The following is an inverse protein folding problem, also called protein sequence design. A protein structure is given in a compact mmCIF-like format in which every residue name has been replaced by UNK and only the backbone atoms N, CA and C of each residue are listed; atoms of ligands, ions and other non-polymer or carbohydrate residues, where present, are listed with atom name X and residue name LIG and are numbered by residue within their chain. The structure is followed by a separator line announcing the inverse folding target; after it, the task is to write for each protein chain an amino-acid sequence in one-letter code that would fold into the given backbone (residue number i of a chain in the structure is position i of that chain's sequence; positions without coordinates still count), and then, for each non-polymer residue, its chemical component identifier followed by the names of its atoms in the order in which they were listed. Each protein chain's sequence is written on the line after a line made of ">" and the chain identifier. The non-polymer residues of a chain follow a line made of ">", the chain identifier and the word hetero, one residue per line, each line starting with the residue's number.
data_IF_332652087672
#
_entry.id   IF_332652087672
#
_cell.length_a   1.000
_cell.length_b   1.000
_cell.length_c   1.000
_cell.angle_alpha   90.00
_cell.angle_beta   90.00
_cell.angle_gamma   90.00
#
_symmetry.space_group_name_H-M   'P 1'
#
loop_
_entity.id
_entity.type
_entity.pdbx_description
1 polymer ?
#
# COMPACT_ATOMS: atom_id res chain seq x y z
N UNK A 1 4.74 23.74 -1.10
CA UNK A 1 3.95 22.58 -0.19
C UNK A 1 4.05 23.07 0.69
N UNK A 2 3.36 24.00 1.51
CA UNK A 2 2.47 23.92 2.98
C UNK A 2 2.23 22.42 3.62
N UNK A 3 3.40 22.39 4.55
CA UNK A 3 3.06 21.50 5.95
C UNK A 3 3.73 20.25 6.39
N UNK A 4 4.62 19.89 5.47
CA UNK A 4 5.45 18.70 5.71
C UNK A 4 5.07 17.18 5.62
N UNK A 5 3.44 16.71 5.44
CA UNK A 5 2.98 15.72 5.23
C UNK A 5 3.27 15.06 4.05
N UNK A 6 4.69 14.24 4.09
CA UNK A 6 4.85 13.19 3.20
C UNK A 6 3.81 12.54 3.00
N UNK A 7 3.27 12.64 1.70
CA UNK A 7 2.23 11.48 1.44
C UNK A 7 2.55 9.89 1.20
N UNK A 8 1.58 9.14 1.94
CA UNK A 8 1.96 7.74 1.74
C UNK A 8 2.77 7.24 1.12
N UNK A 9 3.00 7.08 -0.34
CA UNK A 9 3.83 7.06 -0.90
C UNK A 9 5.10 6.99 -0.52
N UNK A 10 5.37 8.23 -0.42
CA UNK A 10 6.47 9.08 -0.11
C UNK A 10 7.14 8.71 0.86
N UNK A 11 6.19 8.01 1.71
CA UNK A 11 6.90 7.59 3.02
C UNK A 11 7.14 6.19 3.02
N UNK A 12 5.97 5.36 2.13
CA UNK A 12 6.82 4.24 1.61
C UNK A 12 7.94 3.80 1.10
N UNK A 13 8.16 4.86 0.20
CA UNK A 13 9.26 4.92 -0.94
C UNK A 13 10.32 5.29 0.34
N UNK A 14 10.50 5.56 0.98
CA UNK A 14 11.29 5.94 2.18
C UNK A 14 11.64 4.07 2.84
N UNK A 15 10.75 3.80 3.38
CA UNK A 15 10.29 2.31 4.31
C UNK A 15 11.42 0.96 2.58
N UNK A 16 11.10 1.03 1.82
CA UNK A 16 11.60 0.72 0.31
C UNK A 16 12.93 1.11 0.50
N UNK A 17 13.44 1.95 0.29
CA UNK A 17 14.72 2.51 0.07
C UNK A 17 15.03 2.08 1.26
N UNK A 18 15.33 1.75 3.04
CA UNK A 18 15.97 1.87 3.46
C UNK A 18 15.79 -0.19 3.57
N UNK A 19 14.93 -0.87 2.95
CA UNK A 19 14.75 -2.15 3.11
C UNK A 19 16.10 -2.78 1.89
N UNK A 20 16.82 -1.71 1.19
CA UNK A 20 17.59 -1.92 -0.05
C UNK A 20 16.76 -2.20 -1.31
N UNK A 21 15.42 -1.90 -1.76
CA UNK A 21 14.80 -1.70 -2.35
C UNK A 21 14.64 -0.03 -3.41
N UNK A 22 15.70 0.82 -3.92
CA UNK A 22 15.60 1.69 -4.44
C UNK A 22 15.00 2.20 -6.07
N UNK A 23 13.65 1.03 -5.91
CA UNK A 23 12.97 1.84 -7.04
C UNK A 23 11.68 2.32 -6.98
N UNK A 24 11.16 2.50 -6.09
CA UNK A 24 10.84 3.53 -5.09
C UNK A 24 10.73 5.07 -5.11
N UNK A 25 10.22 5.88 -6.00
CA UNK A 25 10.31 7.06 -6.14
C UNK A 25 9.58 8.18 -6.04
N UNK A 26 8.65 8.01 -5.14
CA UNK A 26 7.19 8.93 -5.98
C UNK A 26 6.06 9.18 -4.98
N UNK A 27 5.28 10.67 -4.93
CA UNK A 27 4.58 10.84 -4.10
C UNK A 27 3.34 10.28 -4.52
N UNK A 28 3.57 9.57 -5.80
CA UNK A 28 1.69 9.29 -6.28
C UNK A 28 1.94 7.77 -6.32
N UNK A 29 0.89 6.91 -5.58
CA UNK A 29 0.71 5.30 -5.49
C UNK A 29 0.95 4.44 -6.48
N UNK A 30 0.20 4.90 -7.72
CA UNK A 30 0.09 3.87 -8.81
C UNK A 30 1.72 4.17 -9.27
N UNK A 31 2.30 5.20 -9.13
CA UNK A 31 3.71 5.60 -9.68
C UNK A 31 4.58 4.39 -8.97
N UNK A 32 4.95 4.52 -7.35
CA UNK A 32 5.43 3.49 -6.69
C UNK A 32 5.12 1.81 -7.08
N UNK A 33 3.79 1.78 -7.69
CA UNK A 33 2.98 0.14 -8.09
C UNK A 33 3.74 -0.27 -9.01
N UNK A 34 3.79 0.76 -10.00
CA UNK A 34 4.29 0.33 -11.44
C UNK A 34 5.67 0.66 -11.61
N UNK A 35 6.45 1.33 -10.54
CA UNK A 35 8.00 1.48 -10.73
C UNK A 35 7.91 -0.65 -10.06
N UNK A 36 7.27 -0.94 -8.89
CA UNK A 36 8.09 -2.48 -8.26
C UNK A 36 7.89 -3.25 -9.31
N UNK A 37 6.38 -3.10 -10.14
CA UNK A 37 6.10 -4.15 -11.16
C UNK A 37 7.10 -4.14 -12.41
N UNK A 38 7.79 -2.95 -12.16
CA UNK A 38 8.61 -2.95 -13.94
C UNK A 38 10.62 -3.03 -13.60
N UNK A 39 10.34 -3.46 -11.85
CA UNK A 39 11.70 -3.38 -11.73
C UNK A 39 12.75 -5.01 -12.25
N UNK A 40 13.69 -5.00 -11.85
CA UNK A 40 14.10 -6.47 -11.60
C UNK A 40 13.68 -7.49 -10.46
N UNK A 41 13.09 -6.92 -9.75
CA UNK A 41 12.92 -7.71 -8.48
C UNK A 41 11.59 -8.24 -8.76
N UNK A 42 11.64 -9.67 -8.50
CA UNK A 42 10.43 -10.91 -8.55
C UNK A 42 9.63 -10.35 -7.33
N UNK A 43 8.12 -9.65 -8.52
CA UNK A 43 7.07 -9.08 -7.59
C UNK A 43 6.05 -9.80 -7.90
N UNK A 44 5.17 -10.01 -6.94
CA UNK A 44 3.58 -11.19 -7.07
C UNK A 44 2.71 -10.35 -6.33
N UNK A 45 1.84 -9.91 -7.07
CA UNK A 45 0.75 -9.23 -7.01
C UNK A 45 0.04 -10.03 -6.64
N UNK A 46 -1.18 -9.39 -5.79
CA UNK A 46 -2.42 -10.84 -5.25
C UNK A 46 -3.55 -9.44 -4.65
N UNK A 47 -4.99 -9.96 -5.33
CA UNK A 47 -5.72 -8.83 -5.61
C UNK A 47 -6.26 -9.61 -4.00
N UNK A 48 -6.51 -8.36 -3.11
CA UNK A 48 -7.63 -9.08 -1.75
C UNK A 48 -8.85 -8.97 -1.99
N UNK A 49 -9.45 -7.59 -3.17
CA UNK A 49 -10.45 -6.73 -2.58
C UNK A 49 -10.87 -6.36 -4.16
N UNK A 50 -11.97 -6.98 -5.19
CA UNK A 50 -12.35 -5.89 -6.28
C UNK A 50 -13.32 -5.83 -6.04
N UNK A 51 -14.51 -5.29 -5.32
CA UNK A 51 -15.75 -5.46 -5.06
C UNK A 51 -16.20 -3.85 -4.27
N UNK A 52 -17.17 -3.40 -4.06
CA UNK A 52 -17.73 -1.61 -3.82
C UNK A 52 -18.09 -1.42 -2.15
N UNK A 53 -18.38 -2.92 -1.58
CA UNK A 53 -18.86 -3.57 -0.55
C UNK A 53 -17.40 -2.66 0.11
N UNK A 54 -18.31 -2.15 1.82
CA UNK A 54 -16.62 -1.47 2.36
C UNK A 54 -16.13 -2.64 3.35
N UNK A 55 -15.22 -2.75 3.82
CA UNK A 55 -14.88 -3.55 4.78
C UNK A 55 -13.63 -4.23 3.81
N UNK A 56 -12.10 -4.66 4.76
CA UNK A 56 -11.73 -5.92 4.38
C UNK A 56 -12.14 -6.87 5.57
N UNK A 57 -11.94 -7.99 4.90
CA UNK A 57 -11.83 -9.61 5.86
C UNK A 57 -10.52 -10.02 6.37
N UNK A 58 -9.93 -9.48 7.42
CA UNK A 58 -9.31 -9.82 8.16
C UNK A 58 -8.44 -11.34 8.02
N UNK A 59 -9.57 -12.11 7.78
CA UNK A 59 -9.16 -14.04 7.41
C UNK A 59 -8.69 -14.14 6.02
N UNK A 60 -9.18 -12.74 4.86
CA UNK A 60 -9.10 -13.16 3.43
C UNK A 60 -7.22 -12.48 3.66
N UNK A 61 -7.60 -11.29 4.12
CA UNK A 61 -6.20 -10.67 4.35
C UNK A 61 -4.68 -11.65 4.80
N UNK A 62 -4.96 -12.12 5.90
CA UNK A 62 -4.33 -13.11 6.55
C UNK A 62 -3.63 -14.31 5.95
N UNK A 63 -4.74 -14.75 4.83
CA UNK A 63 -4.30 -15.78 4.32
C UNK A 63 -3.60 -15.76 2.59
N UNK A 64 -3.84 -14.57 2.65
CA UNK A 64 -3.08 -13.82 1.07
C UNK A 64 -1.88 -12.77 1.02
N UNK A 65 -1.70 -12.86 2.21
CA UNK A 65 -0.30 -11.60 3.02
C UNK A 65 0.36 -12.32 3.80
N UNK A 66 1.61 -11.72 3.91
CA UNK A 66 2.51 -12.07 4.81
C UNK A 66 3.08 -10.45 5.25
N UNK A 67 3.81 -10.62 6.43
CA UNK A 67 4.41 -9.62 7.19
C UNK A 67 5.38 -9.46 6.00
N UNK A 68 5.34 -7.73 5.96
CA UNK A 68 6.31 -7.24 4.95
C UNK A 68 6.00 -7.12 3.81
N UNK A 69 4.81 -7.78 3.17
CA UNK A 69 4.18 -7.11 2.05
C UNK A 69 3.90 -6.15 1.67
N UNK A 70 3.80 -5.10 0.89
CA UNK A 70 3.33 -4.10 0.59
C UNK A 70 1.61 -4.16 0.32
N UNK A 71 1.03 -3.48 1.13
CA UNK A 71 -1.04 -3.03 0.66
C UNK A 71 -1.17 -2.01 0.20
N UNK A 72 -1.70 -1.93 -0.98
CA UNK A 72 -2.45 -0.63 -1.85
C UNK A 72 -3.95 -0.89 -2.34
N UNK A 73 -4.59 0.40 -1.68
CA UNK A 73 -5.66 0.33 -1.90
C UNK A 73 -6.07 1.58 -3.02
N UNK A 74 -6.85 1.62 -3.66
CA UNK A 74 -7.23 2.18 -4.96
C UNK A 74 -9.07 2.95 -5.20
N UNK A 75 -9.32 3.62 -5.44
CA UNK A 75 -10.90 3.79 -5.47
C UNK A 75 -11.14 3.90 -6.58
N UNK A 76 -9.89 3.73 -7.86
CA UNK A 76 -10.73 2.72 -9.53
C UNK A 76 -9.72 1.83 -9.62
N UNK A 77 -9.45 1.60 -10.71
CA UNK A 77 -8.81 0.64 -11.04
C UNK A 77 -7.15 1.66 -11.59
N UNK A 78 -5.80 0.88 -11.14
CA UNK A 78 -4.53 1.73 -11.33
C UNK A 78 -4.07 1.99 -12.65
N UNK A 79 -5.02 2.26 -13.13
CA UNK A 79 -4.75 2.49 -14.69
C UNK A 79 -3.80 3.82 -15.35
N UNK A 80 -4.31 5.03 -14.22
CA UNK A 80 -3.83 6.70 -14.36
C UNK A 80 -3.33 6.37 -12.99
N UNK A 81 -2.56 7.98 -13.47
CA UNK A 81 -1.51 8.22 -11.69
C UNK A 81 -2.76 8.76 -10.96
N UNK A 82 -2.36 8.44 -9.67
CA UNK A 82 -3.30 9.17 -8.39
C UNK A 82 -2.69 10.03 -7.67
N UNK A 83 -3.66 11.12 -7.04
CA UNK A 83 -2.99 12.30 -6.17
C UNK A 83 -4.20 12.28 -5.34
N UNK A 84 -3.92 12.49 -3.86
CA UNK A 84 -4.97 12.87 -2.49
C UNK A 84 -5.81 11.15 -2.31
N UNK A 85 -6.94 11.39 -2.07
CA UNK A 85 -7.64 10.38 -1.48
C UNK A 85 -7.74 8.89 -2.14
N UNK A 86 -7.59 8.79 -3.37
CA UNK A 86 -7.75 8.14 -4.32
C UNK A 86 -7.11 6.90 -4.22
N UNK A 87 -5.65 6.79 -3.58
CA UNK A 87 -5.20 5.40 -3.35
C UNK A 87 -4.25 6.03 -1.59
N UNK A 88 -4.17 4.61 -1.30
CA UNK A 88 -3.58 4.38 -0.11
C UNK A 88 -2.22 3.65 -0.28
N UNK A 89 -1.28 3.43 0.67
CA UNK A 89 -0.52 2.47 0.29
C UNK A 89 -0.01 2.51 2.18
N UNK A 90 0.80 1.26 2.07
CA UNK A 90 1.23 0.78 3.18
C UNK A 90 1.81 -0.52 3.83
N UNK A 91 2.27 -1.21 4.66
CA UNK A 91 2.61 -2.71 5.06
C UNK A 91 2.32 -3.19 6.17
N UNK A 92 1.84 -4.75 5.25
CA UNK A 92 1.26 -5.59 6.14
C UNK A 92 1.87 -5.81 7.16
N UNK A 93 1.23 -5.95 8.17
CA UNK A 93 1.90 -6.52 9.77
C UNK A 93 1.18 -7.84 10.04
N UNK A 94 1.78 -8.64 11.31
CA UNK A 94 1.31 -9.66 12.10
C UNK A 94 -0.47 -9.16 11.99
N UNK A 95 -1.41 -10.59 11.92
CA UNK A 95 -2.43 -10.42 12.17
C UNK A 95 -3.74 -9.86 11.63
N UNK A 96 -3.34 -9.45 10.55
CA UNK A 96 -4.69 -9.02 9.30
C UNK A 96 -3.97 -7.04 9.89
N UNK A 97 -3.31 -6.66 10.27
CA UNK A 97 -3.04 -5.47 10.68
C UNK A 97 -1.89 -4.83 9.89
N UNK A 98 -1.72 -3.23 9.92
CA UNK A 98 -0.93 -2.68 8.96
C UNK A 98 -0.30 -1.70 9.26
N UNK A 99 0.87 -1.30 8.79
CA UNK A 99 1.87 0.06 8.92
C UNK A 99 1.07 0.89 8.18
N UNK A 100 0.63 1.70 8.39
CA UNK A 100 -0.12 2.99 7.12
C UNK A 100 -0.01 4.45 7.51
N UNK A 101 0.50 5.45 7.10
CA UNK A 101 0.14 6.86 7.34
C UNK A 101 -1.36 7.12 7.32
N UNK A 102 -1.22 7.84 8.46
CA UNK A 102 -2.64 8.25 8.65
C UNK A 102 -2.91 9.60 8.22
N UNK A 103 -4.27 9.93 6.93
CA UNK A 103 -4.19 10.75 6.10
C UNK A 103 -4.34 11.90 7.16
N UNK A 104 -4.87 11.97 8.44
CA UNK A 104 -5.46 13.15 9.43
C UNK A 104 -4.22 13.93 9.63
N UNK A 105 -3.30 12.76 10.54
CA UNK A 105 -2.40 13.28 10.84
C UNK A 105 -0.69 13.51 10.37
N UNK A 106 -0.51 12.66 9.30
CA UNK A 106 0.42 12.24 8.72
C UNK A 106 1.32 11.49 9.13
N UNK A 107 0.96 10.62 10.28
CA UNK A 107 1.64 9.80 11.02
C UNK A 107 1.88 8.57 10.55
N UNK A 108 2.63 7.60 10.95
CA UNK A 108 2.30 6.38 10.36
C UNK A 108 1.83 5.52 11.73
N UNK A 109 0.89 4.61 11.95
CA UNK A 109 0.17 3.99 12.49
C UNK A 109 0.14 2.34 12.48
N UNK A 110 0.13 1.41 13.53
CA UNK A 110 -0.65 0.06 13.38
C UNK A 110 -1.62 -0.09 13.19
N UNK A 111 -2.83 -0.58 13.01
CA UNK A 111 -3.90 -0.75 12.50
C UNK A 111 -4.63 -1.81 11.91
N UNK A 112 -5.42 -2.10 12.39
CA UNK A 112 -6.43 -3.19 11.50
C UNK A 112 -6.39 -2.42 9.80
N UNK A 113 -6.50 -4.01 8.91
CA UNK A 113 -6.48 -2.90 7.45
C UNK A 113 -7.18 -2.26 7.05
N UNK A 114 -8.85 -2.62 7.64
CA UNK A 114 -10.13 -1.97 7.00
C UNK A 114 -10.02 -0.75 8.12
N UNK A 115 -9.43 -0.38 8.86
CA UNK A 115 -9.56 1.13 9.06
C UNK A 115 -8.81 2.20 8.11
N UNK A 116 -8.03 1.55 7.45
CA UNK A 116 -6.92 2.55 6.56
C UNK A 116 -7.68 1.70 4.99
N UNK A 117 -8.28 0.77 4.83
CA UNK A 117 -8.77 -0.15 3.13
C UNK A 117 -9.56 -0.69 2.92
N UNK A 118 -10.70 0.19 4.02
CA UNK A 118 -12.00 -0.58 4.00
C UNK A 118 -12.82 0.04 2.59
N UNK A 119 -12.41 1.32 2.80
CA UNK A 119 -13.51 2.00 1.67
C UNK A 119 -13.21 2.07 0.30
N UNK A 120 -11.82 1.28 -0.05
CA UNK A 120 -11.18 1.38 -1.47
C UNK A 120 -12.03 -0.17 -2.10
N UNK A 121 -12.50 0.36 -3.19
CA UNK A 121 -12.64 -1.17 -3.67
C UNK A 121 -12.05 -1.92 -4.13
N UNK A 122 -10.77 -1.65 -4.70
CA UNK A 122 -10.00 -2.56 -5.13
C UNK A 122 -8.41 -2.26 -4.01
N UNK A 123 -8.29 -3.37 -3.20
CA UNK A 123 -7.32 -3.73 -2.76
C UNK A 123 -6.34 -4.81 -3.18
N UNK A 124 -4.62 -4.95 -3.23
CA UNK A 124 -3.97 -5.61 -3.90
C UNK A 124 -2.78 -5.54 -2.46
N UNK A 125 -2.22 -6.34 -2.41
CA UNK A 125 -0.66 -6.77 -1.61
C UNK A 125 -0.23 -7.21 -2.81
N UNK A 126 1.32 -6.77 -2.45
CA UNK A 126 2.65 -7.17 -3.34
C UNK A 126 3.00 -7.38 -2.36
N UNK A 127 4.17 -8.45 -2.51
CA UNK A 127 5.25 -9.79 -2.46
C UNK A 127 6.20 -9.16 -3.11
N UNK A 128 7.51 -8.69 -2.44
CA UNK A 128 9.16 -8.66 -2.77
C UNK A 128 9.09 -10.06 -2.82
N UNK A 129 9.65 -10.65 -3.45
CA UNK A 129 10.84 -12.13 -2.99
C UNK A 129 12.15 -11.97 -2.55
N UNK A 130 12.48 -12.21 -1.60
CA UNK A 130 13.48 -11.98 -1.02
C UNK A 130 14.95 -12.42 -1.88
N UNK A 131 15.82 -11.62 -1.73
CA UNK A 131 17.22 -12.00 -2.48
C UNK A 131 18.08 -13.48 -2.16
#
# INVERSE_FOLDING_TARGET
>A
MPNGKLGCAAALSNVLRSAGYPVAKSAAVVVVRGQLLKSSLNVKEIAVKHSKAQGIDPLTLKELSQPGDLIFGYMTLPTNPNYGPNAHCGVVSDNGEVYANDWNDGIWKRAEADTFFGFYPHVYVMRVAEK
#
